data_IF_519138250681
#
_entry.id   IF_519138250681
#
_cell.length_a   1.000
_cell.length_b   1.000
_cell.length_c   1.000
_cell.angle_alpha   90.00
_cell.angle_beta   90.00
_cell.angle_gamma   90.00
#
_symmetry.space_group_name_H-M   'P 1'
#
loop_
_entity.id
_entity.type
_entity.pdbx_description
1 polymer ?
#
# COMPACT_ATOMS: atom_id res chain seq x y z
N UNK A 1 -1.14 -18.10 -33.06
CA UNK A 1 0.03 -16.81 -33.11
C UNK A 1 -0.83 -15.59 -32.18
N UNK A 2 -2.40 -15.70 -32.16
CA UNK A 2 -3.21 -14.80 -31.07
C UNK A 2 -3.09 -15.00 -29.47
N UNK A 3 -2.70 -16.58 -28.77
CA UNK A 3 -2.56 -17.04 -27.52
C UNK A 3 -1.18 -15.84 -26.46
N UNK A 4 -0.12 -15.64 -27.65
CA UNK A 4 1.20 -15.43 -27.06
C UNK A 4 0.94 -13.68 -26.73
N UNK A 5 0.34 -12.96 -27.72
CA UNK A 5 -0.18 -11.31 -27.80
C UNK A 5 -1.00 -10.71 -26.34
N UNK A 6 -2.01 -11.59 -26.23
CA UNK A 6 -2.90 -11.89 -25.02
C UNK A 6 -2.09 -12.05 -24.26
N UNK A 7 -1.56 -13.17 -23.54
CA UNK A 7 -0.47 -13.38 -22.13
C UNK A 7 0.13 -12.14 -21.79
N UNK A 8 0.53 -11.65 -23.04
CA UNK A 8 2.10 -10.74 -22.47
C UNK A 8 1.24 -9.37 -22.14
N UNK A 9 0.04 -8.67 -22.50
CA UNK A 9 -0.97 -8.04 -22.34
C UNK A 9 -1.62 -8.09 -20.83
N UNK A 10 -1.94 -9.46 -20.37
CA UNK A 10 -2.31 -9.72 -19.12
C UNK A 10 -1.39 -9.64 -17.89
N UNK A 11 -0.27 -10.28 -18.20
CA UNK A 11 1.37 -9.60 -17.05
C UNK A 11 1.17 -8.27 -17.25
N UNK A 12 1.78 -7.28 -18.02
CA UNK A 12 1.83 -6.09 -17.89
C UNK A 12 0.94 -5.34 -17.00
N UNK A 13 -0.98 -5.51 -17.27
CA UNK A 13 -1.47 -5.42 -16.67
C UNK A 13 -1.72 -5.01 -15.30
N UNK A 14 -1.47 -6.93 -14.83
CA UNK A 14 -1.85 -7.11 -13.34
C UNK A 14 -0.19 -6.60 -13.02
N UNK A 15 0.96 -6.18 -14.05
CA UNK A 15 2.00 -5.75 -12.65
C UNK A 15 1.81 -4.50 -12.60
N UNK A 16 1.24 -3.54 -13.46
CA UNK A 16 0.45 -2.42 -12.93
C UNK A 16 -0.23 -2.19 -11.95
N UNK A 17 -1.35 -2.94 -11.96
CA UNK A 17 -2.22 -3.37 -10.70
C UNK A 17 -1.27 -3.27 -9.62
N UNK A 18 -0.60 -4.46 -9.45
CA UNK A 18 -0.03 -5.10 -8.11
C UNK A 18 0.91 -3.57 -7.58
N UNK A 19 1.39 -3.05 -8.61
CA UNK A 19 2.51 -1.66 -7.79
C UNK A 19 0.88 -0.62 -7.80
N UNK A 20 0.00 -0.48 -7.93
CA UNK A 20 -0.91 0.54 -7.55
C UNK A 20 -1.51 0.32 -6.27
N UNK A 21 -1.88 -1.23 -6.19
CA UNK A 21 -2.24 -1.58 -4.93
C UNK A 21 -1.24 -1.54 -3.56
N UNK A 22 0.13 -2.11 -3.94
CA UNK A 22 1.12 -1.68 -3.49
C UNK A 22 1.03 -0.32 -2.80
N UNK A 23 0.95 0.97 -3.63
CA UNK A 23 1.44 2.16 -3.23
C UNK A 23 0.32 2.88 -2.25
N UNK A 24 -1.05 2.12 -2.78
CA UNK A 24 -1.88 2.23 -2.17
C UNK A 24 -1.83 2.16 -0.65
N UNK A 25 -1.79 0.87 -0.67
CA UNK A 25 -1.62 -0.09 0.78
C UNK A 25 -0.32 1.07 1.30
N UNK A 26 0.39 1.08 0.59
CA UNK A 26 1.86 1.71 1.61
C UNK A 26 1.35 3.26 1.89
N UNK A 27 0.24 4.18 1.49
CA UNK A 27 -0.08 4.90 1.86
C UNK A 27 -1.13 5.00 3.14
N UNK A 28 -2.07 4.31 2.81
CA UNK A 28 -2.93 3.65 4.02
C UNK A 28 -1.55 3.25 5.54
N UNK A 29 -0.73 2.22 5.52
CA UNK A 29 0.53 2.05 6.29
C UNK A 29 1.03 3.11 6.65
N UNK A 30 1.26 4.52 5.72
CA UNK A 30 1.82 5.44 6.37
C UNK A 30 0.95 6.28 7.36
N UNK A 31 -0.48 6.51 7.21
CA UNK A 31 -0.92 7.24 7.57
C UNK A 31 -1.34 6.36 9.58
N UNK A 32 -1.56 4.82 9.36
CA UNK A 32 -1.83 4.28 10.44
C UNK A 32 -0.12 4.43 11.06
N UNK A 33 1.02 4.77 11.00
CA UNK A 33 2.19 4.50 11.48
C UNK A 33 2.12 5.73 12.20
N UNK A 34 1.68 7.43 11.50
CA UNK A 34 1.01 8.45 11.93
C UNK A 34 0.80 8.69 12.97
N UNK A 35 -0.87 7.57 13.03
CA UNK A 35 -1.63 7.73 13.91
C UNK A 35 -1.19 7.24 15.35
N UNK A 36 -0.39 5.86 15.54
CA UNK A 36 0.30 5.09 16.19
C UNK A 36 1.79 5.97 17.44
N UNK A 37 2.53 6.83 16.20
CA UNK A 37 3.12 8.00 16.63
C UNK A 37 2.24 8.76 17.76
N UNK A 38 1.34 8.97 16.87
CA UNK A 38 0.79 10.63 18.04
C UNK A 38 -0.02 10.19 19.17
N UNK A 39 -0.57 8.87 19.28
CA UNK A 39 -1.07 8.31 20.00
C UNK A 39 -0.63 7.11 20.93
N UNK A 40 0.83 7.44 21.13
CA UNK A 40 1.65 6.45 21.96
C UNK A 40 0.96 4.76 21.87
N UNK A 41 0.50 4.02 20.98
CA UNK A 41 -0.42 2.97 21.10
C UNK A 41 0.20 2.27 19.33
N UNK A 42 1.39 1.63 19.30
CA UNK A 42 2.22 0.30 18.56
C UNK A 42 1.20 -0.72 18.59
N UNK A 43 1.65 -1.25 17.35
CA UNK A 43 0.97 -2.38 17.48
C UNK A 43 2.17 -3.06 16.48
N UNK A 44 2.84 -4.14 17.27
CA UNK A 44 4.15 -4.76 16.47
C UNK A 44 3.47 -5.70 14.86
N UNK A 45 2.21 -5.95 14.89
CA UNK A 45 1.40 -6.89 14.10
C UNK A 45 1.30 -5.66 12.57
N UNK A 46 0.69 -4.71 12.92
CA UNK A 46 0.98 -3.38 12.11
C UNK A 46 2.00 -3.35 11.20
N UNK A 47 3.06 -2.60 12.33
CA UNK A 47 4.39 -2.59 11.82
C UNK A 47 5.20 -3.39 11.30
N UNK A 48 4.82 -5.01 11.32
CA UNK A 48 5.12 -5.75 10.32
C UNK A 48 4.49 -6.57 8.92
N UNK A 49 3.51 -6.38 9.05
CA UNK A 49 2.56 -5.41 7.96
C UNK A 49 3.02 -4.66 6.96
N UNK A 50 3.20 -3.54 7.80
CA UNK A 50 3.98 -1.98 7.02
C UNK A 50 5.18 -2.28 6.14
N UNK A 51 6.04 -2.84 6.89
CA UNK A 51 7.14 -3.40 6.43
C UNK A 51 7.20 -4.08 5.02
N UNK A 52 6.17 -5.08 5.37
CA UNK A 52 6.57 -6.45 4.46
C UNK A 52 5.66 -6.00 2.88
N UNK A 53 4.99 -4.48 2.95
CA UNK A 53 4.46 -3.79 2.32
C UNK A 53 5.37 -2.78 1.54
N UNK A 54 5.85 -2.38 2.29
CA UNK A 54 7.64 -1.21 1.90
C UNK A 54 8.22 -2.45 1.47
N UNK A 55 8.81 -3.51 1.87
CA UNK A 55 9.57 -4.34 0.97
C UNK A 55 9.24 -4.71 -0.55
N UNK A 56 7.85 -5.13 -0.39
CA UNK A 56 7.41 -5.49 -1.32
C UNK A 56 7.49 -4.37 -2.82
N UNK A 57 6.98 -2.95 -1.95
CA UNK A 57 7.01 -2.13 -2.92
C UNK A 57 8.02 -1.59 -3.71
N UNK A 58 9.38 -1.42 -2.80
CA UNK A 58 10.30 -1.01 -3.18
C UNK A 58 11.12 -1.85 -4.64
N UNK A 59 10.90 -3.25 -4.28
CA UNK A 59 11.05 -4.23 -4.89
C UNK A 59 10.36 -4.69 -5.89
N UNK A 60 9.71 -3.66 -6.43
CA UNK A 60 8.14 -3.84 -7.85
C UNK A 60 8.20 -2.48 -8.24
N UNK A 61 8.57 -1.21 -7.47
CA UNK A 61 8.56 0.22 -8.56
C UNK A 61 9.54 0.29 -9.05
N UNK A 62 10.08 -0.42 -9.72
CA UNK A 62 11.32 -0.17 -10.52
C UNK A 62 11.02 0.75 -11.67
N UNK A 63 9.75 0.12 -12.28
CA UNK A 63 9.29 0.54 -14.00
C UNK A 63 7.70 1.22 -13.99
N UNK A 64 7.60 1.75 -12.91
CA UNK A 64 6.28 2.04 -12.87
C UNK A 64 5.76 3.68 -13.73
N UNK A 65 4.86 4.63 -13.99
CA UNK A 65 4.54 5.76 -13.97
C UNK A 65 4.77 6.35 -12.48
N UNK A 66 5.11 6.78 -12.09
CA UNK A 66 5.47 7.86 -10.54
C UNK A 66 4.05 8.78 -10.68
N UNK A 67 3.44 8.98 -11.44
CA UNK A 67 2.26 10.00 -10.80
C UNK A 67 1.35 9.07 -10.92
N UNK A 68 0.94 7.97 -11.81
CA UNK A 68 0.23 7.17 -11.65
C UNK A 68 -0.01 6.13 -9.74
N UNK A 69 1.47 6.31 -9.71
CA UNK A 69 1.65 5.53 -8.24
C UNK A 69 1.75 6.56 -7.23
N UNK A 70 1.73 7.86 -7.57
CA UNK A 70 1.60 8.82 -6.62
C UNK A 70 -0.24 9.17 -6.31
N UNK A 71 -0.19 8.94 -7.09
CA UNK A 71 -2.06 8.89 -7.30
C UNK A 71 -2.78 7.80 -6.75
N UNK A 72 -2.06 6.60 -6.63
CA UNK A 72 -2.56 5.53 -6.07
C UNK A 72 -2.33 5.56 -4.25
N UNK A 73 -0.84 6.10 -3.95
CA UNK A 73 -0.56 6.54 -2.44
C UNK A 73 -1.73 7.59 -2.43
N UNK A 74 -1.43 8.80 -2.75
CA UNK A 74 -2.72 9.41 -2.31
C UNK A 74 -3.59 9.65 -2.27
N UNK A 75 -4.70 8.52 -2.56
CA UNK A 75 -5.79 7.83 -2.90
C UNK A 75 -5.73 6.77 -1.72
N UNK A 76 -4.71 5.92 -1.45
CA UNK A 76 -4.96 5.38 -0.01
C UNK A 76 -4.79 5.98 1.00
N UNK A 77 -3.97 6.76 1.33
CA UNK A 77 -3.94 8.05 2.66
C UNK A 77 -5.52 8.51 2.60
N UNK A 78 -6.08 9.04 1.45
CA UNK A 78 -7.43 9.83 1.36
C UNK A 78 -8.44 8.64 2.28
N UNK A 79 -8.67 7.27 1.28
CA UNK A 79 -9.09 6.83 1.96
C UNK A 79 -9.25 6.00 3.61
N UNK A 80 -7.67 5.96 3.47
CA UNK A 80 -7.79 5.91 5.12
C UNK A 80 -8.26 7.19 6.07
N UNK A 81 -7.87 7.78 5.61
CA UNK A 81 -8.41 9.45 6.47
C UNK A 81 -10.11 9.34 6.45
N UNK A 82 -10.55 8.99 5.74
CA UNK A 82 -12.24 9.42 5.00
C UNK A 82 -13.03 8.13 6.20
N UNK A 83 -12.41 6.84 6.14
CA UNK A 83 -13.08 5.38 6.46
C UNK A 83 -12.37 4.92 8.03
N UNK A 84 -11.22 5.73 8.12
CA UNK A 84 -10.67 5.05 9.91
C UNK A 84 -11.13 5.84 10.67
N UNK A 85 -12.19 5.08 11.35
CA UNK A 85 -12.34 5.39 12.67
C UNK A 85 -11.50 5.24 13.86
N UNK A 86 -10.40 5.49 14.53
CA UNK A 86 -9.55 4.90 14.91
C UNK A 86 -9.69 4.45 16.63
N UNK A 87 -9.42 3.62 17.13
CA UNK A 87 -9.41 2.64 18.48
C UNK A 87 -7.93 2.77 19.00
N UNK A 88 -7.99 3.41 20.00
CA UNK A 88 -7.55 3.73 20.93
C UNK A 88 -6.94 2.67 22.11
N UNK A 89 -7.88 1.77 21.97
CA UNK A 89 -7.68 0.31 23.23
C UNK A 89 -6.36 -0.65 23.05
N UNK A 90 -5.77 -0.58 23.30
CA UNK A 90 -4.38 -1.13 23.85
C UNK A 90 -4.46 -2.56 23.35
N UNK A 91 -4.79 -3.30 22.46
CA UNK A 91 -4.75 -5.08 21.67
C UNK A 91 -3.50 -5.85 22.42
N UNK A 92 -2.82 -5.23 22.74
CA UNK A 92 -1.56 -6.77 23.11
C UNK A 92 -1.11 -5.73 24.30
N UNK A 93 -1.37 -6.75 25.70
CA UNK A 93 -0.25 -5.86 26.90
C UNK A 93 0.93 -7.08 26.91
#
# INVERSE_FOLDING_TARGET
MMGALQSSRWTDSANRLRIMLLSGALGGETFLVRFQVVHDTYCPFCLAFGSCILILFVTNCTKTNRYLTLGAFLAGIAAFAFLFEGSVVPLYR
#
